data_IF_644261466628
#
_entry.id   IF_644261466628
#
_cell.length_a   1.000
_cell.length_b   1.000
_cell.length_c   1.000
_cell.angle_alpha   90.00
_cell.angle_beta   90.00
_cell.angle_gamma   90.00
#
_symmetry.space_group_name_H-M   'P 1'
#
loop_
_entity.id
_entity.type
_entity.pdbx_description
1 polymer ?
#
# COMPACT_ATOMS: atom_id res chain seq x y z
N UNK A 1 -24.20 53.41 0.41
CA UNK A 1 -23.11 52.89 0.79
C UNK A 1 -23.36 51.86 2.01
N UNK A 2 -24.09 50.85 1.62
CA UNK A 2 -24.15 49.83 2.59
C UNK A 2 -24.22 48.21 1.91
N UNK A 3 -23.81 48.43 1.22
CA UNK A 3 -23.25 46.91 0.26
C UNK A 3 -22.08 45.94 -0.16
N UNK A 4 -21.00 46.74 0.36
CA UNK A 4 -19.42 46.32 -0.55
C UNK A 4 -18.81 45.47 0.58
N UNK A 5 -19.75 45.35 2.18
CA UNK A 5 -18.69 45.03 3.76
C UNK A 5 -19.00 43.46 3.93
N UNK A 6 -20.47 42.83 3.37
CA UNK A 6 -21.11 41.80 3.67
C UNK A 6 -20.21 40.39 2.67
N UNK A 7 -19.28 41.25 1.72
CA UNK A 7 -18.93 40.06 0.72
C UNK A 7 -17.37 39.64 1.11
N UNK A 8 -16.83 40.22 2.05
CA UNK A 8 -15.56 40.09 2.09
C UNK A 8 -15.50 38.85 3.39
N UNK A 9 -16.28 39.26 4.46
CA UNK A 9 -16.25 38.18 5.29
C UNK A 9 -16.84 36.72 4.86
N UNK A 10 -17.58 36.39 3.94
CA UNK A 10 -17.34 35.00 3.59
C UNK A 10 -15.95 34.71 2.41
N UNK A 11 -15.61 35.16 1.94
CA UNK A 11 -14.64 34.80 1.09
C UNK A 11 -12.95 34.20 2.29
N UNK A 12 -13.00 35.05 3.44
CA UNK A 12 -11.91 34.42 4.42
C UNK A 12 -12.31 33.12 5.20
N UNK A 13 -13.82 33.52 5.37
CA UNK A 13 -14.38 31.98 5.88
C UNK A 13 -14.68 30.66 4.69
N UNK A 14 -14.46 30.53 3.55
CA UNK A 14 -14.07 29.83 2.44
C UNK A 14 -12.75 29.49 2.62
N UNK A 15 -11.80 30.16 2.66
CA UNK A 15 -10.02 30.27 2.32
C UNK A 15 -9.47 29.74 3.50
N UNK A 16 -10.44 29.69 4.73
CA UNK A 16 -9.93 29.18 5.92
C UNK A 16 -10.10 27.70 6.00
N UNK A 17 -11.38 27.19 5.26
CA UNK A 17 -12.06 25.71 5.63
C UNK A 17 -11.45 24.80 4.44
N UNK A 18 -10.60 25.63 3.36
CA UNK A 18 -10.20 24.48 2.79
C UNK A 18 -8.36 24.32 2.85
N UNK A 19 -7.87 24.99 3.91
CA UNK A 19 -6.78 24.37 4.25
C UNK A 19 -6.88 23.45 5.69
N UNK A 20 -7.85 22.97 6.18
CA UNK A 20 -8.47 22.00 7.24
C UNK A 20 -8.39 20.86 6.88
N UNK A 21 -8.87 20.96 5.38
CA UNK A 21 -9.52 19.12 4.88
C UNK A 21 -7.98 17.91 4.26
N UNK A 22 -7.03 18.68 4.54
CA UNK A 22 -6.15 17.21 4.34
C UNK A 22 -5.90 16.26 5.85
N UNK A 23 -5.79 17.09 6.87
CA UNK A 23 -5.66 16.10 8.09
C UNK A 23 -7.20 15.44 8.60
N UNK A 24 -8.26 15.93 8.10
CA UNK A 24 -9.35 15.65 8.72
C UNK A 24 -10.04 14.11 7.87
N UNK A 25 -9.46 14.29 6.82
CA UNK A 25 -9.74 13.31 5.92
C UNK A 25 -9.29 12.22 6.12
N UNK A 26 -7.83 12.13 6.41
CA UNK A 26 -6.66 10.53 6.81
C UNK A 26 -7.70 10.22 8.08
N UNK A 27 -7.79 11.33 9.11
CA UNK A 27 -7.90 10.78 10.03
C UNK A 27 -9.82 9.90 10.43
N UNK A 28 -10.42 10.72 9.46
CA UNK A 28 -11.96 10.06 9.15
C UNK A 28 -11.89 8.42 8.37
N UNK A 29 -11.43 8.91 7.35
CA UNK A 29 -10.98 7.32 6.68
C UNK A 29 -10.05 6.75 7.34
N UNK A 30 -9.24 6.69 8.36
CA UNK A 30 -8.46 5.67 9.30
C UNK A 30 -9.65 5.22 10.88
N UNK A 31 -10.95 5.99 11.19
CA UNK A 31 -11.53 5.70 12.19
C UNK A 31 -12.47 4.78 11.32
N UNK A 32 -13.10 4.59 9.84
CA UNK A 32 -13.95 3.92 9.38
C UNK A 32 -13.04 2.68 8.19
N UNK A 33 -11.74 2.65 9.03
CA UNK A 33 -10.86 1.11 8.11
C UNK A 33 -11.42 0.26 8.17
N UNK A 34 -12.01 -0.49 9.69
CA UNK A 34 -12.89 -1.70 9.49
C UNK A 34 -13.67 -2.22 8.92
N UNK A 35 -14.60 -1.06 8.71
CA UNK A 35 -15.82 -1.22 7.75
C UNK A 35 -15.51 -1.01 6.11
N UNK A 36 -14.11 0.06 6.12
CA UNK A 36 -13.72 -0.14 4.23
C UNK A 36 -13.30 -1.68 4.28
N UNK A 37 -12.35 -2.36 5.24
CA UNK A 37 -11.77 -3.19 4.87
C UNK A 37 -12.51 -4.71 5.13
N UNK A 38 -13.95 -4.44 5.37
CA UNK A 38 -14.91 -5.56 5.55
C UNK A 38 -15.86 -5.16 4.51
N UNK A 39 -16.17 -4.53 3.60
CA UNK A 39 -16.52 -4.44 2.70
C UNK A 39 -15.85 -4.62 1.15
N UNK A 40 -14.48 -4.12 1.63
CA UNK A 40 -12.95 -4.72 0.49
C UNK A 40 -13.19 -6.33 0.58
N UNK A 41 -13.43 -6.94 1.74
CA UNK A 41 -13.34 -8.22 1.96
C UNK A 41 -14.44 -9.21 1.37
N UNK A 42 -15.34 -8.40 1.96
CA UNK A 42 -16.98 -9.37 1.53
C UNK A 42 -16.97 -9.22 -0.66
N UNK A 43 -16.19 -8.27 -0.85
CA UNK A 43 -16.43 -7.82 -2.13
C UNK A 43 -15.73 -8.64 -3.01
N UNK A 44 -14.05 -9.70 -2.19
CA UNK A 44 -14.00 -10.79 -3.28
C UNK A 44 -14.36 -12.32 -2.33
N UNK A 45 -14.54 -12.19 -1.26
CA UNK A 45 -14.99 -13.33 -0.37
C UNK A 45 -16.46 -13.78 -0.74
N UNK A 46 -17.70 -12.86 -0.83
CA UNK A 46 -19.06 -13.01 -0.41
C UNK A 46 -19.45 -13.82 0.85
N UNK A 47 -19.08 -13.18 1.63
CA UNK A 47 -19.15 -13.76 3.26
C UNK A 47 -20.83 -13.93 3.44
N UNK A 48 -20.35 -15.36 3.88
CA UNK A 48 -22.35 -15.70 4.36
C UNK A 48 -22.51 -15.12 5.59
N UNK A 49 -24.06 -15.12 6.18
CA UNK A 49 -24.38 -14.51 7.35
C UNK A 49 -23.62 -14.95 8.54
N UNK A 50 -23.61 -15.90 8.17
CA UNK A 50 -22.63 -16.82 9.49
C UNK A 50 -21.14 -16.49 9.50
N UNK A 51 -20.80 -15.98 8.74
CA UNK A 51 -19.05 -15.31 8.71
C UNK A 51 -18.78 -13.98 9.00
N UNK A 52 -20.44 -13.15 8.63
CA UNK A 52 -20.07 -11.63 8.88
C UNK A 52 -19.82 -11.32 9.88
N UNK A 53 -20.50 -11.88 11.27
CA UNK A 53 -20.11 -11.14 12.81
C UNK A 53 -18.92 -11.31 12.96
N UNK A 54 -18.33 -12.80 13.12
CA UNK A 54 -16.73 -13.25 12.79
C UNK A 54 -15.86 -12.56 12.52
N UNK A 55 -16.16 -11.81 11.13
CA UNK A 55 -15.22 -11.03 10.20
C UNK A 55 -15.18 -9.16 11.12
N UNK A 56 -16.39 -9.16 11.14
CA UNK A 56 -16.46 -7.49 11.67
C UNK A 56 -15.69 -7.55 12.79
N UNK A 57 -16.03 -8.39 13.64
CA UNK A 57 -15.56 -8.64 15.33
C UNK A 57 -13.83 -8.93 15.24
N UNK A 58 -13.31 -9.59 14.51
CA UNK A 58 -11.90 -9.53 13.94
C UNK A 58 -11.34 -8.37 13.49
N UNK A 59 -11.54 -7.56 12.72
CA UNK A 59 -11.65 -6.48 12.12
C UNK A 59 -11.30 -5.06 13.36
N UNK A 60 -12.84 -5.25 13.85
CA UNK A 60 -12.38 -4.39 14.95
C UNK A 60 -11.53 -4.81 16.28
N UNK A 61 -10.90 -6.00 16.41
CA UNK A 61 -10.00 -6.06 17.15
C UNK A 61 -8.77 -5.73 16.79
N UNK A 62 -8.97 -5.55 15.42
CA UNK A 62 -7.45 -5.99 14.78
C UNK A 62 -6.88 -3.87 14.77
N UNK A 63 -7.90 -3.21 14.72
CA UNK A 63 -7.80 -2.03 14.07
C UNK A 63 -7.87 -1.17 15.82
N UNK A 64 -8.31 -1.43 16.94
CA UNK A 64 -7.88 -1.41 17.68
C UNK A 64 -6.57 -1.85 18.28
N UNK A 65 -5.77 -3.25 18.25
CA UNK A 65 -4.69 -3.14 18.01
C UNK A 65 -3.52 -2.86 17.30
N UNK A 66 -4.06 -2.19 16.01
CA UNK A 66 -3.35 -1.50 14.88
C UNK A 66 -3.11 0.09 15.82
N UNK A 67 -4.28 0.71 15.81
CA UNK A 67 -4.56 1.78 16.32
C UNK A 67 -3.28 1.39 17.97
N UNK A 68 -2.97 1.20 18.41
CA UNK A 68 -2.23 1.05 20.45
C UNK A 68 -1.04 0.78 19.70
N UNK A 69 -0.76 -0.33 18.87
CA UNK A 69 0.36 -1.06 18.65
C UNK A 69 1.42 -0.74 17.33
N UNK A 70 0.54 -0.68 16.50
CA UNK A 70 1.61 -0.11 15.33
C UNK A 70 1.71 1.40 14.89
N UNK A 71 0.50 2.39 15.16
CA UNK A 71 0.28 3.46 15.04
C UNK A 71 1.48 4.17 15.77
N UNK A 72 2.17 3.81 16.64
CA UNK A 72 3.19 4.63 17.68
C UNK A 72 4.65 4.02 17.01
N UNK A 73 4.82 2.48 16.25
CA UNK A 73 6.12 2.50 15.85
C UNK A 73 5.99 2.72 14.30
N UNK A 74 4.69 3.50 13.77
CA UNK A 74 4.86 4.04 12.73
C UNK A 74 5.31 5.45 12.52
N UNK A 75 4.76 6.06 13.85
CA UNK A 75 5.44 8.21 14.04
C UNK A 75 7.29 7.75 14.15
N UNK A 76 7.47 6.69 14.97
CA UNK A 76 8.72 6.37 15.14
C UNK A 76 9.71 6.29 13.52
N UNK A 77 9.43 5.26 12.71
CA UNK A 77 9.31 4.98 11.22
C UNK A 77 9.79 6.24 10.57
N UNK A 78 8.44 7.35 10.49
CA UNK A 78 8.06 8.30 9.72
C UNK A 78 9.39 9.58 10.42
N UNK A 79 9.42 9.42 11.43
CA UNK A 79 10.64 10.12 12.13
C UNK A 79 12.01 9.97 11.70
N UNK A 80 13.16 9.04 11.37
CA UNK A 80 13.00 8.20 10.99
C UNK A 80 13.69 8.89 9.19
N UNK A 81 12.34 8.53 8.64
CA UNK A 81 12.53 8.90 7.03
C UNK A 81 12.97 10.65 7.19
N UNK A 82 11.96 11.26 7.98
CA UNK A 82 12.12 12.84 7.81
C UNK A 82 13.11 13.13 8.53
N UNK A 83 14.25 12.72 9.36
CA UNK A 83 15.56 13.06 9.50
C UNK A 83 15.95 12.86 7.94
N UNK A 84 15.98 11.77 7.57
CA UNK A 84 16.93 11.82 5.87
C UNK A 84 16.21 12.68 5.43
N UNK A 85 15.48 13.38 4.89
CA UNK A 85 14.89 14.19 4.09
C UNK A 85 15.49 15.37 3.68
N UNK A 86 16.26 16.04 4.52
CA UNK A 86 17.44 17.04 4.41
C UNK A 86 18.39 16.67 3.71
N UNK A 87 18.90 15.52 3.45
CA UNK A 87 20.14 15.28 3.47
C UNK A 87 19.95 14.06 1.94
N UNK A 88 21.26 14.33 1.25
CA UNK A 88 21.52 13.26 0.07
C UNK A 88 21.25 11.55 0.77
N UNK A 89 20.30 10.94 0.36
CA UNK A 89 20.91 9.19 0.42
C UNK A 89 21.54 8.52 -0.44
N UNK A 90 21.65 7.28 0.22
CA UNK A 90 22.19 6.15 -0.51
C UNK A 90 21.31 5.17 -1.41
N UNK A 91 21.25 4.37 -2.64
CA UNK A 91 19.82 3.06 -2.60
C UNK A 91 19.53 2.28 -1.49
N UNK A 92 20.98 2.32 -0.56
CA UNK A 92 21.32 0.91 0.42
C UNK A 92 19.68 1.77 1.59
N UNK A 93 19.89 2.75 1.83
CA UNK A 93 18.97 3.96 2.83
C UNK A 93 17.63 3.45 2.36
N UNK A 94 17.57 3.95 1.01
CA UNK A 94 16.13 3.65 0.24
C UNK A 94 15.50 2.46 0.33
N UNK A 95 16.27 0.80 0.63
CA UNK A 95 16.25 0.11 0.14
C UNK A 95 15.71 -0.39 1.86
N UNK A 96 16.32 0.20 2.50
CA UNK A 96 15.89 -0.17 4.13
C UNK A 96 14.63 0.57 4.51
N UNK A 97 13.99 1.65 4.07
CA UNK A 97 12.82 2.42 4.06
C UNK A 97 11.49 1.35 3.98
N UNK A 98 11.98 0.87 2.56
CA UNK A 98 10.74 -0.43 1.44
C UNK A 98 11.04 -1.76 2.29
N UNK A 99 12.18 -1.75 3.02
CA UNK A 99 12.38 -3.63 4.04
C UNK A 99 11.45 -2.75 5.27
N UNK A 100 11.69 -1.76 6.07
CA UNK A 100 11.24 -1.53 6.94
C UNK A 100 9.10 -1.48 6.87
N UNK A 101 8.33 -0.64 5.70
CA UNK A 101 7.10 -0.62 5.05
C UNK A 101 6.90 -2.11 4.89
N UNK A 102 7.43 -3.17 4.60
CA UNK A 102 7.44 -4.65 4.56
C UNK A 102 7.33 -5.41 5.82
N UNK A 103 8.24 -4.77 6.42
CA UNK A 103 8.02 -5.46 8.00
C UNK A 103 6.73 -5.32 8.64
N UNK A 104 6.76 -4.03 8.12
CA UNK A 104 5.20 -4.11 8.66
C UNK A 104 4.06 -4.29 8.55
N UNK A 105 4.27 -4.19 6.82
CA UNK A 105 2.96 -5.06 6.27
C UNK A 105 3.22 -6.47 7.29
N UNK A 106 4.16 -7.45 7.07
CA UNK A 106 4.07 -8.92 7.43
C UNK A 106 3.65 -9.01 9.17
N UNK A 107 4.07 -7.64 9.89
CA UNK A 107 3.75 -7.72 11.31
C UNK A 107 2.20 -7.86 11.24
N UNK A 108 1.33 -6.82 10.71
CA UNK A 108 -0.03 -7.21 10.32
C UNK A 108 -0.54 -8.31 10.16
N UNK A 109 -0.26 -9.09 8.94
CA UNK A 109 -0.73 -10.15 8.62
C UNK A 109 -0.23 -11.83 9.62
N UNK A 110 1.00 -11.14 10.40
CA UNK A 110 0.93 -12.46 11.34
C UNK A 110 -0.02 -12.18 12.45
N UNK A 111 -0.57 -10.71 12.91
CA UNK A 111 -1.43 -10.95 14.12
C UNK A 111 -2.55 -11.22 13.67
N UNK A 112 -2.91 -11.03 12.71
CA UNK A 112 -4.25 -11.47 12.02
C UNK A 112 -4.44 -13.03 11.65
N UNK A 113 -3.42 -13.74 11.84
CA UNK A 113 -3.52 -14.86 11.14
C UNK A 113 -4.04 -15.93 11.88
N UNK A 114 -4.36 -16.34 12.93
CA UNK A 114 -5.55 -17.27 13.84
C UNK A 114 -6.71 -16.73 13.12
N UNK A 115 -7.01 -15.51 13.16
CA UNK A 115 -8.54 -15.88 12.83
C UNK A 115 -8.71 -15.47 11.11
N UNK A 116 -7.82 -15.66 10.33
CA UNK A 116 -7.55 -15.58 9.04
C UNK A 116 -8.03 -16.84 8.83
N UNK A 117 -6.79 -17.87 9.44
CA UNK A 117 -6.88 -19.56 9.14
C UNK A 117 -8.34 -20.39 9.48
N UNK A 118 -9.21 -19.29 10.88
CA UNK A 118 -10.14 -19.97 11.29
C UNK A 118 -11.27 -19.53 9.90
N UNK A 119 -11.51 -18.32 9.70
CA UNK A 119 -11.77 -17.73 8.39
C UNK A 119 -11.80 -18.54 7.08
N UNK A 120 -10.50 -18.97 6.34
CA UNK A 120 -10.03 -19.76 5.74
C UNK A 120 -10.54 -20.50 5.43
N UNK A 121 -10.60 -21.56 7.08
CA UNK A 121 -11.16 -23.48 7.34
C UNK A 121 -13.09 -23.23 7.18
N UNK A 122 -13.86 -22.17 7.09
CA UNK A 122 -15.15 -21.98 6.76
C UNK A 122 -15.25 -21.74 5.57
N UNK A 123 -14.56 -21.42 4.18
CA UNK A 123 -15.03 -21.11 3.23
C UNK A 123 -15.63 -22.28 2.51
N UNK A 124 -16.55 -21.91 1.87
CA UNK A 124 -17.09 -22.84 0.58
C UNK A 124 -16.57 -22.52 -0.97
N UNK A 125 -17.09 -23.73 -1.55
CA UNK A 125 -16.50 -24.08 -3.37
C UNK A 125 -17.58 -22.63 -3.99
N UNK A 126 -17.94 -21.82 -3.40
CA UNK A 126 -18.81 -21.21 -3.96
C UNK A 126 -17.90 -19.46 -4.08
N UNK A 127 -17.45 -19.59 -2.71
CA UNK A 127 -16.68 -18.56 -2.66
C UNK A 127 -15.55 -18.51 -3.06
N UNK A 128 -14.66 -19.62 -3.38
CA UNK A 128 -13.38 -19.63 -4.42
C UNK A 128 -13.72 -19.47 -5.43
N UNK A 129 -14.91 -20.01 -5.88
CA UNK A 129 -15.20 -19.58 -7.34
C UNK A 129 -15.40 -17.77 -7.54
N UNK A 130 -16.10 -16.90 -6.17
CA UNK A 130 -15.91 -15.30 -6.33
C UNK A 130 -14.63 -14.62 -6.08
N UNK A 131 -13.46 -15.39 -5.17
CA UNK A 131 -12.14 -14.88 -5.49
C UNK A 131 -11.63 -14.91 -6.67
N UNK A 132 -12.01 -16.08 -7.28
CA UNK A 132 -11.11 -16.55 -9.01
C UNK A 132 -11.49 -15.35 -9.70
N UNK A 133 -13.27 -15.20 -9.82
CA UNK A 133 -14.30 -13.81 -10.99
C UNK A 133 -13.49 -12.75 -10.36
N UNK A 134 -12.94 -11.85 -9.25
CA UNK A 134 -12.65 -11.06 -8.40
C UNK A 134 -10.77 -10.88 -9.23
N UNK A 135 -10.39 -12.06 -9.24
CA UNK A 135 -8.79 -12.06 -9.56
C UNK A 135 -8.85 -11.88 -11.19
N UNK A 136 -9.96 -12.87 -11.91
CA UNK A 136 -10.16 -12.50 -13.77
C UNK A 136 -10.06 -11.03 -13.75
N UNK A 137 -10.95 -10.30 -12.70
CA UNK A 137 -11.50 -8.69 -13.18
C UNK A 137 -10.39 -7.88 -13.04
N UNK A 138 -9.70 -8.33 -12.10
CA UNK A 138 -8.08 -7.26 -11.54
C UNK A 138 -7.08 -7.77 -12.42
N UNK A 139 -6.97 -8.91 -12.84
CA UNK A 139 -6.32 -9.40 -14.13
C UNK A 139 -6.63 -8.39 -15.25
N UNK A 140 -8.14 -8.77 -16.21
CA UNK A 140 -7.74 -7.98 -16.90
C UNK A 140 -7.60 -6.16 -16.98
N UNK A 141 -7.69 -5.47 -15.70
CA UNK A 141 -7.42 -4.13 -15.54
C UNK A 141 -5.67 -4.40 -15.58
N UNK A 142 -5.33 -4.74 -14.97
CA UNK A 142 -3.61 -5.04 -14.86
C UNK A 142 -2.91 -5.21 -16.15
N UNK A 143 -3.71 -6.08 -17.21
CA UNK A 143 -3.26 -6.10 -18.25
C UNK A 143 -3.47 -5.01 -19.48
N UNK A 144 -4.57 -4.26 -19.49
CA UNK A 144 -4.71 -2.45 -19.70
C UNK A 144 -4.12 -1.38 -19.05
N UNK A 145 -3.59 -1.88 -18.14
CA UNK A 145 -2.47 -0.69 -17.47
C UNK A 145 -1.06 -0.68 -17.74
N UNK A 146 -0.54 -2.11 -18.02
CA UNK A 146 0.49 -3.05 -17.98
C UNK A 146 1.47 -3.67 -19.23
N UNK A 147 0.21 -4.22 -19.71
CA UNK A 147 0.69 -4.88 -20.93
C UNK A 147 -0.24 -4.35 -22.36
N UNK A 148 -1.40 -4.09 -22.37
CA UNK A 148 -1.83 -3.51 -23.82
C UNK A 148 -1.41 -2.23 -24.35
N UNK A 149 -1.42 -2.37 -25.73
CA UNK A 149 -0.55 -1.05 -26.54
C UNK A 149 0.70 -1.47 -26.22
N UNK A 150 1.34 -0.30 -26.79
CA UNK A 150 2.70 0.23 -27.48
C UNK A 150 3.23 0.31 -26.08
N UNK A 151 5.01 -0.13 -26.06
CA UNK A 151 5.35 0.15 -25.16
C UNK A 151 5.89 1.61 -24.94
N UNK A 152 5.85 2.39 -25.36
CA UNK A 152 5.49 3.86 -25.57
C UNK A 152 4.49 4.19 -24.31
N UNK A 153 2.76 3.95 -24.88
CA UNK A 153 1.87 3.92 -23.92
C UNK A 153 2.65 3.10 -22.46
N UNK A 154 3.12 2.31 -22.62
CA UNK A 154 2.97 1.48 -21.02
C UNK A 154 4.10 2.11 -20.08
N UNK A 155 5.04 2.13 -20.96
CA UNK A 155 5.79 3.67 -20.01
C UNK A 155 5.90 4.92 -19.76
N UNK A 156 5.22 5.33 -20.88
CA UNK A 156 4.14 6.55 -20.26
C UNK A 156 3.40 6.52 -19.36
N UNK A 157 2.30 5.49 -18.78
CA UNK A 157 1.70 5.06 -17.95
C UNK A 157 2.04 4.68 -16.59
N UNK A 158 3.45 4.16 -16.31
CA UNK A 158 4.35 4.35 -15.27
C UNK A 158 4.75 5.07 -15.23
N UNK A 159 5.92 6.09 -15.85
CA UNK A 159 6.06 7.31 -15.79
C UNK A 159 5.09 8.33 -14.91
N UNK A 160 3.93 8.28 -15.30
CA UNK A 160 2.36 9.16 -14.67
C UNK A 160 2.35 8.61 -13.37
N UNK A 161 2.36 7.32 -13.32
CA UNK A 161 1.80 6.91 -11.85
C UNK A 161 3.00 7.18 -11.12
N UNK A 162 4.18 6.96 -11.35
CA UNK A 162 5.73 7.33 -10.12
C UNK A 162 5.37 9.44 -10.01
N UNK A 163 5.79 9.77 -11.17
CA UNK A 163 5.34 11.17 -11.15
C UNK A 163 4.33 11.55 -10.15
N UNK A 164 3.00 11.02 -10.22
CA UNK A 164 1.90 11.95 -9.27
C UNK A 164 2.42 11.49 -8.13
N UNK A 165 2.78 10.29 -7.42
CA UNK A 165 3.45 9.82 -6.27
C UNK A 165 4.45 10.32 -5.66
N UNK A 166 5.49 10.81 -6.27
CA UNK A 166 6.24 11.63 -5.74
C UNK A 166 6.24 13.41 -5.75
N UNK A 167 5.07 13.83 -6.70
CA UNK A 167 4.45 15.31 -6.57
C UNK A 167 4.08 15.11 -5.40
N UNK A 168 3.22 14.03 -4.97
CA UNK A 168 2.04 14.17 -3.58
C UNK A 168 3.22 14.78 -2.43
N UNK A 169 4.16 14.03 -2.20
CA UNK A 169 5.11 14.27 -1.32
C UNK A 169 6.50 15.67 -1.64
N UNK A 170 6.78 15.72 -2.57
CA UNK A 170 7.98 17.08 -2.40
C UNK A 170 6.76 18.10 -3.43
N UNK A 171 6.03 18.07 -3.94
CA UNK A 171 5.63 19.25 -4.66
C UNK A 171 6.15 18.80 -6.33
N UNK A 172 5.88 19.86 -7.22
CA UNK A 172 5.74 19.89 -8.54
C UNK A 172 7.48 19.57 -8.85
N UNK A 173 7.36 18.73 -9.47
CA UNK A 173 8.88 18.19 -10.26
C UNK A 173 9.07 18.98 -11.67
N UNK A 174 10.39 19.88 -11.68
CA UNK A 174 11.09 20.41 -12.85
C UNK A 174 11.09 19.18 -13.41
N UNK A 175 11.81 19.92 -14.78
CA UNK A 175 11.93 19.18 -15.91
C UNK A 175 12.82 18.13 -16.20
N UNK A 176 14.10 18.61 -15.44
CA UNK A 176 15.55 17.81 -15.08
C UNK A 176 14.72 16.42 -14.42
N UNK A 177 14.28 16.71 -13.61
CA UNK A 177 13.50 15.76 -12.49
C UNK A 177 12.52 14.25 -12.81
N UNK A 178 11.93 14.90 -13.97
CA UNK A 178 10.85 14.62 -14.91
C UNK A 178 11.71 13.42 -15.65
N UNK A 179 12.45 14.11 -16.55
CA UNK A 179 13.50 13.50 -17.05
C UNK A 179 14.32 12.08 -15.82
N UNK A 180 14.78 12.46 -15.28
CA UNK A 180 15.18 11.52 -14.57
C UNK A 180 13.66 9.69 -14.21
N UNK A 181 12.82 10.90 -13.74
CA UNK A 181 11.45 9.30 -13.54
C UNK A 181 11.69 8.86 -15.05
N UNK A 182 11.87 9.35 -16.28
CA UNK A 182 11.70 8.65 -17.66
C UNK A 182 12.97 7.46 -17.62
N UNK A 183 13.94 8.14 -17.34
CA UNK A 183 15.11 7.40 -17.64
C UNK A 183 15.12 6.18 -17.00
N UNK A 184 14.82 6.67 -15.69
CA UNK A 184 13.92 5.28 -14.38
C UNK A 184 13.59 4.35 -15.17
N UNK A 185 12.63 4.33 -15.84
CA UNK A 185 11.34 4.11 -15.86
C UNK A 185 11.50 2.99 -17.27
N UNK A 186 12.25 3.44 -18.05
CA UNK A 186 13.15 3.31 -19.31
C UNK A 186 14.19 1.94 -19.63
N UNK A 187 14.94 1.80 -18.37
CA UNK A 187 16.43 1.60 -18.20
C UNK A 187 15.39 0.44 -16.99
N UNK A 188 14.28 0.44 -16.38
CA UNK A 188 13.69 -0.58 -15.80
C UNK A 188 13.93 -2.27 -16.52
N UNK A 189 14.28 -3.21 -15.42
CA UNK A 189 14.12 -4.38 -15.62
C UNK A 189 12.36 -4.78 -16.02
N UNK A 190 11.44 -4.38 -15.14
CA UNK A 190 10.08 -4.97 -15.43
C UNK A 190 9.89 -4.82 -16.74
N UNK A 191 9.57 -6.46 -16.79
CA UNK A 191 9.06 -7.09 -18.04
C UNK A 191 7.24 -7.31 -17.17
N UNK A 192 6.60 -6.68 -18.50
CA UNK A 192 4.86 -7.10 -17.79
C UNK A 192 4.40 -8.81 -17.93
N UNK A 193 5.02 -9.27 -19.29
CA UNK A 193 4.65 -10.56 -19.26
C UNK A 193 5.51 -11.33 -17.85
N UNK A 194 6.63 -11.16 -17.37
CA UNK A 194 7.28 -11.83 -16.36
C UNK A 194 6.62 -11.67 -15.40
N UNK A 195 6.17 -10.31 -14.86
CA UNK A 195 5.17 -9.88 -13.48
C UNK A 195 3.83 -10.70 -13.49
N UNK A 196 3.27 -10.13 -14.74
CA UNK A 196 2.06 -11.12 -15.00
C UNK A 196 2.16 -12.72 -14.80
N UNK A 197 3.00 -13.46 -15.23
CA UNK A 197 3.36 -14.33 -14.82
C UNK A 197 3.16 -14.83 -13.03
N UNK A 198 4.21 -13.84 -12.72
CA UNK A 198 4.14 -14.06 -11.17
C UNK A 198 2.71 -13.85 -10.36
N UNK A 199 2.33 -12.49 -11.05
CA UNK A 199 0.83 -12.34 -10.76
C UNK A 199 0.00 -13.03 -10.52
N UNK A 200 -0.08 -14.00 -11.43
CA UNK A 200 -1.49 -15.94 -11.60
C UNK A 200 -0.44 -16.71 -10.75
N UNK A 201 1.12 -16.86 -10.42
CA UNK A 201 1.86 -18.03 -9.83
C UNK A 201 1.10 -17.23 -8.08
N UNK A 202 0.99 -16.55 -8.24
CA UNK A 202 0.66 -15.81 -6.24
C UNK A 202 -0.90 -16.15 -6.16
N UNK A 203 -1.30 -15.55 -7.26
CA UNK A 203 -2.78 -16.06 -6.86
C UNK A 203 -3.23 -17.44 -6.87
N UNK A 204 -2.79 -18.09 -7.58
CA UNK A 204 -2.73 -19.62 -8.04
C UNK A 204 -2.50 -20.21 -6.81
N UNK A 205 -1.55 -19.75 -5.92
CA UNK A 205 -0.50 -19.91 -4.65
C UNK A 205 -1.50 -19.77 -3.62
N UNK A 206 -2.07 -18.63 -3.86
CA UNK A 206 -3.22 -18.24 -2.39
C UNK A 206 -4.27 -19.13 -2.62
N UNK A 207 -5.25 -19.53 -3.87
CA UNK A 207 -6.19 -20.45 -3.75
C UNK A 207 -5.76 -21.93 -3.55
N UNK A 208 -5.05 -22.60 -4.09
CA UNK A 208 -4.52 -23.69 -3.60
C UNK A 208 -4.38 -23.64 -2.04
N UNK A 209 -3.44 -23.08 -1.47
CA UNK A 209 -2.95 -22.95 -0.26
C UNK A 209 -4.75 -22.81 0.99
N UNK A 210 -5.58 -21.85 0.21
CA UNK A 210 -6.29 -21.85 1.19
C UNK A 210 -7.26 -23.07 0.95
N UNK A 211 -7.32 -23.74 -0.62
CA UNK A 211 -8.31 -24.63 -0.40
C UNK A 211 -7.60 -25.41 0.35
N UNK A 212 -6.32 -25.98 0.47
CA UNK A 212 -5.92 -27.01 1.77
C UNK A 212 -6.49 -26.52 3.23
N UNK A 213 -6.31 -25.17 3.51
CA UNK A 213 -6.43 -25.34 4.80
C UNK A 213 -7.98 -24.98 5.14
N UNK A 214 -8.97 -25.17 4.15
CA UNK A 214 -10.13 -25.42 4.10
C UNK A 214 -10.86 -26.57 4.45
N UNK A 215 -9.85 -27.56 3.62
CA UNK A 215 -10.33 -29.07 4.28
C UNK A 215 -9.29 -29.73 5.38
N UNK A 216 -8.64 -28.64 5.95
CA UNK A 216 -7.95 -29.34 7.17
C UNK A 216 -8.90 -29.36 8.64
N UNK A 217 -8.08 -29.34 9.78
CA UNK A 217 -8.83 -29.17 10.54
C UNK A 217 -8.72 -27.66 11.07
N UNK A 218 -9.84 -26.66 11.21
CA UNK A 218 -9.54 -25.81 11.40
C UNK A 218 -8.78 -25.06 12.68
N UNK A 219 -8.16 -24.27 12.42
CA UNK A 219 -7.34 -23.28 13.17
C UNK A 219 -5.65 -24.22 13.69
N UNK A 220 -5.75 -25.23 13.28
CA UNK A 220 -4.36 -26.27 13.89
C UNK A 220 -2.87 -25.29 13.28
N UNK A 221 -2.32 -25.61 14.22
CA UNK A 221 -0.75 -25.24 13.98
C UNK A 221 0.12 -25.32 12.46
N UNK A 222 -0.53 -26.90 11.86
CA UNK A 222 -0.44 -26.81 10.73
C UNK A 222 -0.89 -25.66 9.20
N UNK A 223 -2.30 -25.44 9.60
CA UNK A 223 -2.70 -24.40 8.83
C UNK A 223 -2.42 -23.17 9.28
N UNK A 224 -2.04 -22.36 9.99
CA UNK A 224 -0.98 -21.31 10.20
C UNK A 224 0.54 -21.72 9.57
N UNK A 225 0.86 -22.58 9.88
CA UNK A 225 2.37 -22.97 9.18
C UNK A 225 2.06 -22.81 7.25
N UNK A 226 0.91 -23.42 6.61
CA UNK A 226 0.76 -23.20 5.54
C UNK A 226 0.24 -21.62 4.83
N UNK A 227 -0.35 -20.89 6.17
CA UNK A 227 -0.33 -19.32 6.02
C UNK A 227 0.59 -19.30 5.68
N UNK A 228 2.05 -18.86 6.70
CA UNK A 228 2.89 -18.25 6.86
C UNK A 228 3.49 -18.62 5.40
N UNK A 229 3.87 -19.75 4.83
CA UNK A 229 4.37 -20.65 3.84
C UNK A 229 3.58 -19.49 2.71
N UNK A 230 2.47 -19.38 2.20
CA UNK A 230 2.02 -18.99 1.22
C UNK A 230 2.41 -17.45 1.20
N UNK A 231 2.49 -16.24 2.55
CA UNK A 231 2.81 -15.47 2.37
C UNK A 231 4.24 -15.23 1.98
N UNK A 232 5.21 -16.22 2.37
CA UNK A 232 6.46 -16.11 2.25
C UNK A 232 7.12 -16.36 0.50
N UNK A 233 6.35 -17.17 0.07
CA UNK A 233 6.86 -17.33 -0.99
C UNK A 233 5.79 -16.27 -2.06
N UNK A 234 4.93 -15.40 -1.76
CA UNK A 234 4.09 -14.53 -2.08
C UNK A 234 5.17 -13.50 -2.04
N UNK A 235 5.75 -13.06 -1.27
CA UNK A 235 7.18 -11.86 -0.87
C UNK A 235 8.26 -12.36 -1.49
N UNK A 236 8.70 -13.29 -1.37
CA UNK A 236 9.98 -14.05 -2.08
C UNK A 236 9.62 -15.71 -2.95
N UNK A 237 10.00 -14.75 -3.91
CA UNK A 237 9.39 -16.24 -5.05
C UNK A 237 10.44 -17.11 -5.38
N UNK A 238 9.92 -18.62 -5.37
CA UNK A 238 10.76 -19.69 -5.06
C UNK A 238 11.23 -20.20 -5.86
N UNK A 239 10.67 -19.61 -7.49
CA UNK A 239 11.72 -20.05 -8.61
C UNK A 239 12.74 -19.04 -8.94
N UNK A 240 14.13 -19.34 -8.91
CA UNK A 240 14.90 -18.42 -9.00
C UNK A 240 15.18 -17.28 -10.02
N UNK A 241 14.61 -17.59 -10.73
CA UNK A 241 14.52 -16.63 -12.05
C UNK A 241 13.31 -15.32 -11.98
N UNK A 242 12.33 -15.64 -10.85
CA UNK A 242 11.56 -15.02 -10.26
C UNK A 242 12.17 -14.15 -9.02
N UNK A 243 12.89 -14.80 -8.13
CA UNK A 243 13.75 -14.28 -7.33
C UNK A 243 14.63 -13.48 -7.50
N UNK A 244 15.15 -13.60 -8.34
CA UNK A 244 16.13 -12.41 -8.89
C UNK A 244 15.70 -11.21 -9.94
N UNK A 245 14.80 -11.83 -10.77
CA UNK A 245 14.28 -10.52 -11.26
C UNK A 245 13.16 -9.89 -9.87
N UNK A 246 12.96 -10.22 -8.83
CA UNK A 246 12.07 -9.16 -7.69
C UNK A 246 13.04 -8.71 -7.43
N UNK A 247 14.67 -9.00 -7.07
CA UNK A 247 15.40 -8.30 -6.56
C UNK A 247 15.86 -7.45 -7.26
N UNK A 248 16.02 -7.43 -8.25
CA UNK A 248 16.65 -6.66 -9.17
C UNK A 248 16.08 -5.24 -9.60
N UNK A 249 14.46 -5.61 -9.40
CA UNK A 249 13.40 -5.15 -9.70
C UNK A 249 13.79 -3.85 -8.49
N UNK A 250 13.39 -4.40 -6.84
CA UNK A 250 13.50 -3.98 -5.88
C UNK A 250 14.89 -2.66 -5.66
N UNK A 251 16.22 -3.20 -6.13
CA UNK A 251 17.20 -2.77 -6.36
C UNK A 251 17.46 -1.59 -7.56
N UNK A 252 16.49 -1.59 -8.52
CA UNK A 252 16.87 -0.67 -9.53
C UNK A 252 15.16 0.67 -8.94
N UNK A 253 14.81 0.19 -8.03
CA UNK A 253 13.80 1.30 -7.57
C UNK A 253 14.29 2.03 -6.30
N UNK A 254 14.93 1.51 -5.63
CA UNK A 254 15.66 2.31 -4.38
C UNK A 254 16.88 3.15 -5.44
N UNK A 255 17.47 2.71 -6.13
CA UNK A 255 18.84 3.53 -7.13
C UNK A 255 17.89 4.75 -7.76
N UNK A 256 16.42 4.66 -8.23
CA UNK A 256 15.71 5.66 -8.74
C UNK A 256 15.43 6.73 -7.75
N UNK A 257 14.81 5.76 -7.06
CA UNK A 257 14.58 6.82 -5.74
C UNK A 257 15.11 7.75 -4.85
N UNK A 258 16.57 7.18 -4.64
CA UNK A 258 17.51 7.63 -4.36
C UNK A 258 18.17 8.89 -5.45
N UNK A 259 18.55 8.53 -6.59
CA UNK A 259 19.00 9.65 -7.82
C UNK A 259 18.11 11.15 -7.57
N UNK A 260 16.89 10.26 -7.84
CA UNK A 260 15.74 11.73 -7.28
C UNK A 260 15.37 12.48 -6.62
N UNK A 261 15.58 11.58 -5.56
CA UNK A 261 15.73 12.84 -4.14
C UNK A 261 17.07 13.69 -4.04
N UNK A 262 18.17 12.96 -4.55
CA UNK A 262 19.33 13.49 -4.20
C UNK A 262 19.39 14.90 -5.40
N UNK A 263 18.48 14.77 -6.72
CA UNK A 263 18.10 15.93 -7.69
C UNK A 263 17.36 17.00 -6.73
N UNK A 264 16.58 16.99 -5.85
CA UNK A 264 15.85 17.69 -5.57
C UNK A 264 16.14 18.68 -4.84
N UNK A 265 15.33 20.20 -4.83
CA UNK A 265 15.61 20.93 -4.44
C UNK A 265 15.42 21.32 -2.56
N UNK A 266 16.20 22.07 -1.95
CA UNK A 266 15.90 22.21 -0.81
C UNK A 266 14.60 22.34 -0.46
N UNK A 267 14.19 23.46 -1.33
CA UNK A 267 12.24 23.72 -0.96
C UNK A 267 11.29 22.04 -0.92
N UNK A 268 11.74 21.45 -1.96
CA UNK A 268 11.40 20.30 -2.13
C UNK A 268 11.72 19.20 -0.77
N UNK A 269 12.79 19.11 -0.53
CA UNK A 269 13.20 18.41 0.59
C UNK A 269 12.68 19.23 2.10
N UNK A 270 12.03 20.33 1.96
CA UNK A 270 11.21 21.12 3.49
C UNK A 270 10.02 20.76 3.35
N UNK A 271 9.12 20.45 1.81
CA UNK A 271 8.11 20.48 2.09
C UNK A 271 8.12 18.76 2.05
N UNK A 272 8.71 17.83 1.41
CA UNK A 272 8.75 16.20 2.48
C UNK A 272 9.29 16.00 3.48
N UNK A 273 9.93 16.84 4.32
CA UNK A 273 10.16 16.80 5.61
C UNK A 273 8.33 17.50 6.67
N UNK A 274 7.91 19.06 5.67
CA UNK A 274 7.00 19.39 6.31
C UNK A 274 5.75 17.73 6.28
N UNK A 275 5.29 17.46 4.98
CA UNK A 275 4.51 16.03 4.94
C UNK A 275 4.48 14.96 5.35
N UNK A 276 5.69 14.38 5.89
CA UNK A 276 6.07 13.52 6.79
C UNK A 276 5.79 13.96 8.36
N UNK A 277 5.78 15.25 8.55
CA UNK A 277 5.59 16.09 10.21
C UNK A 277 4.16 15.82 10.11
N UNK A 278 3.12 16.11 9.20
CA UNK A 278 2.05 15.90 9.11
C UNK A 278 1.11 14.95 9.24
N UNK A 279 1.84 13.68 8.88
CA UNK A 279 1.45 12.03 8.55
C UNK A 279 1.96 12.30 10.58
N UNK A 280 3.38 12.11 10.79
CA UNK A 280 3.72 11.83 11.95
C UNK A 280 2.15 12.30 13.61
N UNK A 281 1.71 13.61 13.11
CA UNK A 281 1.14 14.16 13.93
C UNK A 281 -0.70 13.21 13.83
N UNK A 282 -0.76 13.50 12.79
CA UNK A 282 -1.83 12.38 12.60
C UNK A 282 -1.93 10.85 13.37
N UNK A 283 -0.89 10.57 13.04
CA UNK A 283 -0.70 9.07 13.59
C UNK A 283 -0.72 8.84 14.84
N UNK A 284 0.42 10.15 15.51
CA UNK A 284 0.17 10.24 17.21
C UNK A 284 -1.21 10.83 17.45
N UNK A 285 -1.93 11.41 17.16
CA UNK A 285 -3.14 11.96 17.27
C UNK A 285 -4.43 11.01 17.40
N UNK A 286 -3.97 10.03 16.38
CA UNK A 286 -4.97 8.26 16.35
C UNK A 286 -4.62 7.56 17.06
N UNK A 287 -3.20 7.38 17.55
CA UNK A 287 -2.92 6.60 18.88
C UNK A 287 -3.44 6.72 19.91
N UNK A 288 -3.63 8.71 20.03
CA UNK A 288 -4.32 8.49 21.82
C UNK A 288 -5.72 8.27 22.03
N UNK A 289 -6.46 8.33 20.70
CA UNK A 289 -7.97 7.94 20.79
C UNK A 289 -7.69 6.78 21.11
N UNK A 290 -8.99 7.08 22.35
CA UNK A 290 -9.48 5.08 22.62
C UNK A 290 -10.68 4.83 21.98
#
# INVERSE_FOLDING_TARGET
MGRIIRHGCYLWGVLAFTLMTGCSTVQIAYNQADEVVYWWLDGYVDLTDKQKPFVKETLRHLHQWHRQSQLPEYVVFLQKVRALAPHEIQAEQACSIMQDVQNAFVTLVHHVEPESVQLIGQLQASQFQNIRKKYEKLNKNWREDYMDGSDDKRMRYRAKQLLSRLEDFYGSLDAPQKEIIKQWIAKSSFNPATSYADRLRRQNDAIQTFTRISQSSSGSSASQAQLRGWLDRSLHPPEEVLHKYSLNLKQENCEGFAKLHNSTTRAQRERLAENLLQYENILHNLALKK
#
